data_IF_418823870257
#
_entry.id   IF_418823870257
#
_cell.length_a   1.000
_cell.length_b   1.000
_cell.length_c   1.000
_cell.angle_alpha   90.00
_cell.angle_beta   90.00
_cell.angle_gamma   90.00
#
_symmetry.space_group_name_H-M   'P 1'
#
loop_
_entity.id
_entity.type
_entity.pdbx_description
1 polymer ?
#
# COMPACT_ATOMS: atom_id res chain seq x y z
N UNK A 1 34.74 -56.87 57.43
CA UNK A 1 34.08 -57.13 58.72
C UNK A 1 32.60 -56.65 59.00
N UNK A 2 31.40 -57.07 58.57
CA UNK A 2 30.50 -56.33 58.58
C UNK A 2 29.41 -56.85 59.68
N UNK A 3 28.80 -56.40 60.33
CA UNK A 3 27.61 -57.23 61.30
C UNK A 3 26.30 -55.66 60.90
N UNK A 4 24.59 -56.33 60.99
CA UNK A 4 24.14 -55.90 60.21
C UNK A 4 22.53 -55.46 60.70
N UNK A 5 21.66 -56.16 59.94
CA UNK A 5 20.16 -55.99 60.64
C UNK A 5 19.61 -54.53 61.29
N UNK A 6 18.38 -54.03 60.08
CA UNK A 6 17.17 -54.90 60.40
C UNK A 6 16.10 -53.97 59.03
N UNK A 7 15.56 -54.72 58.69
CA UNK A 7 14.48 -54.96 57.68
C UNK A 7 13.23 -53.97 58.29
N UNK A 8 13.02 -52.99 57.64
CA UNK A 8 11.46 -52.99 57.47
C UNK A 8 10.77 -52.49 56.20
N UNK A 9 10.40 -52.83 55.43
CA UNK A 9 9.36 -52.37 54.57
C UNK A 9 8.10 -51.84 54.80
N UNK A 10 8.21 -50.46 54.12
CA UNK A 10 7.09 -49.57 54.00
C UNK A 10 6.39 -49.48 52.85
N UNK A 11 5.16 -50.06 52.59
CA UNK A 11 4.36 -49.96 51.85
C UNK A 11 3.25 -48.84 51.88
N UNK A 12 2.92 -48.25 50.24
CA UNK A 12 2.40 -47.22 50.56
C UNK A 12 0.71 -47.44 50.85
N UNK A 13 0.38 -47.12 51.97
CA UNK A 13 -0.91 -47.11 52.15
C UNK A 13 -2.16 -46.02 51.14
N UNK A 14 -3.26 -47.04 50.41
CA UNK A 14 -4.33 -46.14 49.35
C UNK A 14 -5.44 -46.21 50.64
N UNK A 15 -5.79 -45.09 51.01
CA UNK A 15 -6.79 -44.56 51.22
C UNK A 15 -7.50 -43.29 51.47
N UNK A 16 -8.48 -43.63 50.21
CA UNK A 16 -9.60 -42.45 50.20
C UNK A 16 -9.64 -40.82 50.29
N UNK A 17 -9.50 -40.26 49.09
CA UNK A 17 -10.03 -39.09 49.02
C UNK A 17 -11.31 -38.63 48.07
N UNK A 18 -12.63 -39.29 48.11
CA UNK A 18 -14.07 -39.12 47.08
C UNK A 18 -13.89 -37.65 47.07
N UNK A 19 -14.07 -36.90 45.58
CA UNK A 19 -14.43 -35.94 45.07
C UNK A 19 -16.02 -35.97 45.01
N UNK A 20 -16.66 -35.07 45.82
CA UNK A 20 -18.06 -34.96 45.35
C UNK A 20 -18.57 -34.94 44.13
N UNK A 21 -19.22 -35.28 43.24
CA UNK A 21 -19.52 -35.03 42.40
C UNK A 21 -21.15 -33.97 42.62
N UNK A 22 -20.28 -32.72 42.30
CA UNK A 22 -21.61 -31.91 41.88
C UNK A 22 -22.06 -31.83 40.65
N UNK A 23 -23.67 -32.06 40.31
CA UNK A 23 -23.75 -31.62 39.24
C UNK A 23 -23.73 -30.65 38.00
N UNK A 24 -24.05 -30.86 37.70
CA UNK A 24 -23.95 -29.62 36.14
C UNK A 24 -23.36 -30.44 34.61
N UNK A 25 -23.52 -31.38 34.09
CA UNK A 25 -23.37 -31.61 32.87
C UNK A 25 -23.53 -30.46 31.70
N UNK A 26 -23.34 -29.73 31.47
CA UNK A 26 -23.77 -28.75 30.54
C UNK A 26 -23.77 -29.09 28.97
N UNK A 27 -24.59 -29.75 28.36
CA UNK A 27 -24.38 -30.05 27.04
C UNK A 27 -23.68 -29.27 26.56
N UNK A 28 -22.89 -29.75 25.65
CA UNK A 28 -21.70 -29.48 24.37
C UNK A 28 -22.44 -29.01 23.17
N UNK A 29 -23.01 -27.80 23.04
CA UNK A 29 -23.53 -27.82 21.50
C UNK A 29 -22.74 -27.92 20.68
N UNK A 30 -22.83 -29.45 20.15
CA UNK A 30 -22.65 -29.63 19.14
C UNK A 30 -23.73 -29.37 17.46
N UNK A 31 -23.76 -28.71 16.99
CA UNK A 31 -24.46 -28.11 16.25
C UNK A 31 -25.47 -29.43 15.31
N UNK A 32 -26.10 -30.19 15.12
CA UNK A 32 -26.53 -30.72 14.18
C UNK A 32 -27.86 -31.40 14.33
N UNK A 33 -28.98 -31.72 13.59
CA UNK A 33 -30.96 -32.01 14.00
C UNK A 33 -30.39 -33.44 14.65
N UNK A 34 -28.92 -33.92 13.77
CA UNK A 34 -29.55 -35.40 14.02
C UNK A 34 -28.78 -36.02 15.71
N UNK A 35 -27.81 -35.26 16.13
CA UNK A 35 -27.57 -35.44 18.02
C UNK A 35 -28.44 -35.45 18.54
N UNK A 36 -29.58 -34.58 18.46
CA UNK A 36 -30.73 -34.48 19.82
C UNK A 36 -31.78 -35.61 19.22
N UNK A 37 -32.19 -36.15 17.90
CA UNK A 37 -32.76 -37.60 17.66
C UNK A 37 -32.53 -38.42 18.42
N UNK A 38 -31.08 -38.87 18.45
CA UNK A 38 -30.17 -39.93 18.96
C UNK A 38 -30.13 -39.91 20.47
N UNK A 39 -29.87 -38.69 21.31
CA UNK A 39 -30.53 -38.94 22.96
C UNK A 39 -31.50 -39.12 23.13
N UNK A 40 -32.72 -38.64 22.80
CA UNK A 40 -34.00 -39.01 22.72
C UNK A 40 -34.48 -40.58 22.88
N UNK A 41 -33.53 -41.03 21.84
CA UNK A 41 -34.16 -42.76 21.49
C UNK A 41 -33.70 -43.34 22.53
N UNK A 42 -32.29 -43.26 23.00
CA UNK A 42 -31.43 -44.24 24.02
C UNK A 42 -31.98 -43.48 25.73
N UNK A 43 -32.43 -42.51 25.43
CA UNK A 43 -33.55 -41.74 26.90
C UNK A 43 -34.93 -42.94 26.97
N UNK A 44 -35.65 -43.24 25.83
CA UNK A 44 -36.83 -43.64 25.38
C UNK A 44 -36.99 -45.39 26.20
N UNK A 45 -35.68 -45.96 25.31
CA UNK A 45 -35.27 -47.03 25.84
C UNK A 45 -34.49 -47.81 27.23
N UNK A 46 -34.32 -46.41 27.91
CA UNK A 46 -33.83 -46.55 29.34
C UNK A 46 -35.24 -46.55 30.51
N UNK A 47 -35.79 -47.94 30.46
CA UNK A 47 -36.87 -47.98 32.09
C UNK A 47 -36.05 -47.46 33.00
N UNK A 48 -37.73 -47.23 34.01
CA UNK A 48 -36.85 -46.25 35.19
C UNK A 48 -36.05 -46.98 36.16
N UNK A 49 -35.31 -47.79 36.09
CA UNK A 49 -34.65 -48.43 37.15
C UNK A 49 -33.02 -48.86 36.70
N UNK A 50 -32.90 -48.47 34.91
CA UNK A 50 -31.20 -48.46 34.97
C UNK A 50 -30.32 -47.68 35.85
N UNK A 51 -29.28 -48.90 36.41
CA UNK A 51 -28.42 -48.19 36.87
C UNK A 51 -27.37 -47.30 35.76
N UNK A 52 -26.90 -46.18 36.25
CA UNK A 52 -25.60 -45.70 35.28
C UNK A 52 -24.58 -46.09 34.37
N UNK A 53 -24.33 -47.46 35.00
CA UNK A 53 -23.14 -48.56 34.20
C UNK A 53 -24.15 -48.99 33.14
N UNK A 54 -25.03 -49.33 33.50
CA UNK A 54 -26.27 -50.28 32.10
C UNK A 54 -26.47 -49.25 31.15
N UNK A 55 -26.88 -48.02 31.64
CA UNK A 55 -27.28 -46.84 30.55
C UNK A 55 -25.99 -46.89 30.09
N UNK A 56 -24.65 -46.30 30.22
CA UNK A 56 -23.73 -46.37 29.62
C UNK A 56 -23.27 -47.98 28.67
N UNK A 57 -23.46 -49.07 29.90
CA UNK A 57 -23.23 -50.41 28.40
C UNK A 57 -24.29 -50.41 27.16
N UNK A 58 -25.84 -49.55 27.61
CA UNK A 58 -26.53 -49.90 26.13
C UNK A 58 -25.88 -48.83 25.55
N UNK A 59 -25.94 -47.72 25.57
CA UNK A 59 -25.25 -46.63 25.07
C UNK A 59 -24.21 -47.25 23.60
N UNK A 60 -23.45 -47.37 24.62
CA UNK A 60 -21.55 -48.51 23.84
C UNK A 60 -22.27 -49.59 22.92
N UNK A 61 -23.35 -50.51 23.32
CA UNK A 61 -24.00 -51.26 22.29
C UNK A 61 -24.77 -50.55 20.90
N UNK A 62 -25.39 -49.45 21.71
CA UNK A 62 -26.20 -48.25 20.31
C UNK A 62 -25.00 -47.99 19.11
N UNK A 63 -24.12 -47.44 20.01
CA UNK A 63 -22.95 -46.77 19.00
C UNK A 63 -22.35 -48.13 18.12
N UNK A 64 -22.28 -49.34 18.81
CA UNK A 64 -21.62 -50.16 17.81
C UNK A 64 -22.57 -50.83 16.85
N UNK A 65 -24.02 -50.95 16.68
CA UNK A 65 -24.64 -51.14 16.27
C UNK A 65 -25.02 -49.52 14.52
N UNK A 66 -24.28 -48.95 14.98
CA UNK A 66 -24.55 -47.65 14.09
C UNK A 66 -23.63 -47.56 13.93
N UNK A 67 -22.13 -48.55 14.17
CA UNK A 67 -20.74 -48.20 13.04
C UNK A 67 -20.25 -49.34 12.48
N UNK A 68 -21.18 -50.27 12.13
CA UNK A 68 -20.87 -51.36 11.04
C UNK A 68 -21.59 -51.67 10.01
N UNK A 69 -22.17 -50.54 9.65
CA UNK A 69 -23.21 -50.92 8.35
C UNK A 69 -22.98 -49.01 7.54
N UNK A 70 -22.56 -48.33 6.99
CA UNK A 70 -22.76 -47.40 6.50
C UNK A 70 -23.54 -46.82 5.62
N UNK A 71 -24.23 -47.66 5.07
CA UNK A 71 -25.59 -47.61 4.28
C UNK A 71 -27.17 -47.60 5.06
N UNK A 72 -27.13 -47.50 6.67
CA UNK A 72 -28.04 -47.11 7.73
C UNK A 72 -28.37 -45.76 8.27
N UNK A 73 -27.27 -45.09 7.83
CA UNK A 73 -27.39 -43.32 8.05
C UNK A 73 -28.34 -42.79 7.63
N UNK A 74 -29.85 -42.45 8.47
CA UNK A 74 -30.76 -41.81 7.25
C UNK A 74 -29.66 -40.50 7.02
N UNK A 75 -29.90 -40.55 5.69
CA UNK A 75 -29.72 -39.20 4.86
C UNK A 75 -30.60 -38.62 4.90
N UNK A 76 -30.59 -37.50 6.01
CA UNK A 76 -31.46 -36.06 5.84
C UNK A 76 -32.15 -35.69 4.47
N UNK A 77 -32.91 -34.85 4.17
CA UNK A 77 -33.32 -34.56 2.91
C UNK A 77 -32.28 -33.53 2.20
N UNK A 78 -31.86 -33.91 0.81
CA UNK A 78 -30.02 -33.26 0.89
C UNK A 78 -30.65 -32.18 1.04
N UNK A 79 -29.46 -31.32 1.71
CA UNK A 79 -29.07 -30.52 2.03
C UNK A 79 -28.21 -29.72 0.77
N UNK A 80 -29.14 -29.79 -0.26
CA UNK A 80 -28.36 -29.39 -1.68
C UNK A 80 -27.22 -28.19 -1.03
N UNK A 81 -26.00 -28.76 -1.75
CA UNK A 81 -24.97 -28.02 -1.83
C UNK A 81 -25.36 -26.40 -2.23
N UNK A 82 -25.05 -25.33 -1.49
CA UNK A 82 -25.84 -23.86 -2.12
C UNK A 82 -25.55 -23.92 -3.56
N UNK A 83 -26.38 -23.36 -4.16
CA UNK A 83 -26.35 -23.33 -5.90
C UNK A 83 -25.25 -22.72 -5.99
N UNK A 84 -24.05 -23.37 -6.87
CA UNK A 84 -22.41 -22.79 -6.48
C UNK A 84 -23.07 -22.20 -8.03
N UNK A 85 -23.56 -21.04 -7.92
CA UNK A 85 -23.22 -20.06 -9.59
C UNK A 85 -22.22 -20.65 -10.54
N UNK A 86 -22.97 -20.45 -11.86
CA UNK A 86 -21.63 -20.84 -12.62
C UNK A 86 -20.36 -20.26 -12.88
N UNK A 87 -19.29 -20.90 -12.58
CA UNK A 87 -18.09 -20.07 -12.70
C UNK A 87 -17.95 -18.70 -13.56
N UNK A 88 -18.42 -19.17 -14.59
CA UNK A 88 -18.62 -17.77 -15.59
C UNK A 88 -19.20 -16.73 -15.00
N UNK A 89 -20.07 -17.07 -14.28
CA UNK A 89 -21.22 -15.65 -13.55
C UNK A 89 -20.06 -15.14 -12.34
N UNK A 90 -19.56 -16.06 -11.59
CA UNK A 90 -18.72 -15.71 -10.58
C UNK A 90 -17.67 -15.17 -11.30
N UNK A 91 -16.86 -14.90 -11.84
CA UNK A 91 -16.06 -14.23 -12.53
C UNK A 91 -16.43 -12.74 -13.16
N UNK A 92 -17.90 -13.22 -14.25
CA UNK A 92 -18.11 -12.09 -14.72
C UNK A 92 -18.84 -10.85 -12.80
N UNK A 93 -19.75 -11.39 -12.66
CA UNK A 93 -19.80 -10.59 -11.28
C UNK A 93 -18.59 -9.91 -10.24
N UNK A 94 -17.79 -11.04 -10.51
CA UNK A 94 -16.19 -10.07 -9.97
C UNK A 94 -15.83 -9.04 -10.37
N UNK A 95 -15.56 -8.73 -12.23
CA UNK A 95 -15.27 -7.93 -12.86
C UNK A 95 -16.25 -7.04 -12.90
N UNK A 96 -17.11 -6.77 -12.69
CA UNK A 96 -18.55 -5.87 -12.73
C UNK A 96 -17.88 -5.62 -11.58
N UNK A 97 -17.88 -6.03 -10.41
CA UNK A 97 -17.54 -5.35 -8.89
C UNK A 97 -16.40 -4.77 -8.81
N UNK A 98 -14.99 -5.44 -9.57
CA UNK A 98 -13.76 -4.33 -9.44
C UNK A 98 -13.99 -3.11 -10.65
N UNK A 99 -15.06 -3.27 -11.40
CA UNK A 99 -14.97 -2.14 -12.60
C UNK A 99 -16.06 -0.76 -11.61
N UNK A 100 -17.16 -1.51 -11.54
CA UNK A 100 -18.08 -0.88 -10.38
C UNK A 100 -17.11 -0.29 -9.74
N UNK A 101 -16.69 -0.57 -8.74
CA UNK A 101 -15.61 0.02 -7.12
C UNK A 101 -14.68 1.07 -8.18
N UNK A 102 -13.92 0.90 -8.97
CA UNK A 102 -12.89 1.95 -9.23
C UNK A 102 -13.62 2.89 -10.02
N UNK A 103 -14.65 2.68 -11.00
CA UNK A 103 -15.51 3.96 -11.71
C UNK A 103 -16.11 4.43 -9.90
N UNK A 104 -16.24 3.91 -9.26
CA UNK A 104 -17.23 4.79 -8.10
C UNK A 104 -16.07 5.82 -7.20
N UNK A 105 -14.57 5.02 -6.95
CA UNK A 105 -14.01 5.73 -6.26
C UNK A 105 -13.12 6.52 -7.39
N UNK A 106 -12.64 6.74 -8.55
CA UNK A 106 -12.64 7.95 -9.74
C UNK A 106 -13.85 8.63 -9.32
N UNK A 107 -15.39 8.74 -9.41
CA UNK A 107 -16.10 9.56 -9.32
C UNK A 107 -16.02 10.02 -7.70
N UNK A 108 -15.58 9.37 -6.79
CA UNK A 108 -15.00 10.26 -5.28
C UNK A 108 -13.44 10.90 -5.07
N UNK A 109 -13.07 10.36 -6.27
CA UNK A 109 -11.83 10.75 -6.52
C UNK A 109 -11.13 12.26 -5.90
N UNK A 110 -11.96 12.98 -5.99
CA UNK A 110 -11.82 14.96 -5.15
C UNK A 110 -12.03 15.00 -3.96
N UNK A 111 -12.56 13.93 -3.35
CA UNK A 111 -12.35 13.81 -1.76
C UNK A 111 -11.24 12.53 -1.30
N UNK A 112 -11.88 11.48 -1.88
CA UNK A 112 -11.39 10.18 -1.41
C UNK A 112 -8.93 10.53 -1.51
N UNK A 113 -8.88 10.71 -2.81
CA UNK A 113 -7.34 10.95 -3.09
C UNK A 113 -6.61 12.19 -2.10
N UNK A 114 -7.32 13.58 -1.63
CA UNK A 114 -6.49 14.10 -0.53
C UNK A 114 -6.76 13.84 0.85
N UNK A 115 -8.11 13.08 1.16
CA UNK A 115 -8.37 12.48 1.93
C UNK A 115 -6.81 11.61 2.25
N UNK A 116 -6.78 10.30 1.55
CA UNK A 116 -6.01 9.38 1.39
C UNK A 116 -4.69 10.14 1.71
N UNK A 117 -4.32 10.75 1.06
CA UNK A 117 -2.86 11.37 0.93
C UNK A 117 -2.72 12.22 2.94
N UNK A 118 -3.99 12.68 2.97
CA UNK A 118 -3.53 13.35 4.38
C UNK A 118 -3.68 12.15 5.22
N UNK A 119 -4.41 10.88 5.15
CA UNK A 119 -3.97 10.08 6.12
C UNK A 119 -2.45 9.47 5.91
N UNK A 120 -1.85 9.63 5.07
CA UNK A 120 -0.44 9.02 4.92
C UNK A 120 0.58 9.73 5.57
N UNK A 121 0.24 11.63 5.25
CA UNK A 121 0.73 12.23 6.23
C UNK A 121 0.53 12.16 7.82
N UNK A 122 -0.36 11.68 7.99
CA UNK A 122 -1.05 11.42 9.61
C UNK A 122 0.07 10.92 10.48
N UNK A 123 0.10 9.36 9.47
CA UNK A 123 0.90 8.42 9.81
C UNK A 123 2.32 8.51 9.74
N UNK A 124 3.15 9.24 8.60
CA UNK A 124 4.45 9.62 8.46
C UNK A 124 5.00 10.43 10.47
N UNK A 125 3.77 11.36 10.91
CA UNK A 125 4.18 12.38 11.65
C UNK A 125 3.66 11.60 13.20
N UNK A 126 3.08 10.50 13.12
CA UNK A 126 2.62 9.97 14.03
C UNK A 126 3.63 10.04 15.03
N UNK A 127 4.90 9.40 14.60
CA UNK A 127 5.84 9.28 16.01
C UNK A 127 6.63 10.56 16.28
N UNK A 128 6.36 11.89 15.25
CA UNK A 128 6.82 13.35 16.01
C UNK A 128 6.00 13.64 17.29
N UNK A 129 4.91 13.22 17.25
CA UNK A 129 3.87 14.02 18.01
C UNK A 129 4.37 12.78 19.16
N UNK A 130 4.51 11.76 18.85
CA UNK A 130 5.36 11.03 20.53
C UNK A 130 6.26 11.29 21.07
N UNK A 131 7.04 11.89 20.41
CA UNK A 131 8.52 12.38 20.85
C UNK A 131 7.62 13.97 21.28
N UNK A 132 7.23 14.26 20.73
CA UNK A 132 6.59 16.00 21.17
C UNK A 132 6.03 15.91 22.88
N UNK A 133 4.93 14.84 23.00
CA UNK A 133 4.18 14.03 24.20
C UNK A 133 5.16 13.65 24.94
N UNK A 134 6.72 12.92 25.29
CA UNK A 134 7.43 12.46 25.61
C UNK A 134 8.36 13.57 26.50
N UNK A 135 8.55 14.77 25.48
CA UNK A 135 8.85 16.26 26.21
C UNK A 135 8.40 17.10 26.84
N UNK A 136 6.91 16.72 27.23
CA UNK A 136 5.73 17.28 28.35
C UNK A 136 4.96 18.25 27.44
N UNK A 137 5.04 18.25 25.77
CA UNK A 137 4.05 19.43 25.42
C UNK A 137 2.62 18.74 25.74
N UNK A 138 1.57 19.69 25.97
CA UNK A 138 0.30 19.40 26.73
C UNK A 138 -0.60 19.16 25.02
N UNK A 139 -1.05 17.81 25.04
CA UNK A 139 -1.47 17.38 23.83
C UNK A 139 -2.25 17.98 22.68
N UNK A 140 -3.15 19.19 23.19
CA UNK A 140 -4.07 20.20 22.25
C UNK A 140 -2.33 20.95 21.59
N UNK A 141 -1.29 21.09 22.19
CA UNK A 141 -0.79 22.16 21.49
C UNK A 141 0.09 21.26 20.54
N UNK A 142 0.71 19.84 20.86
CA UNK A 142 1.33 19.20 20.37
C UNK A 142 0.56 18.83 18.61
N UNK A 143 -1.25 18.29 18.95
CA UNK A 143 -1.71 17.95 17.37
C UNK A 143 -1.64 19.53 16.55
N UNK A 144 -2.02 20.86 17.42
CA UNK A 144 -1.76 22.21 16.76
C UNK A 144 -0.56 22.68 15.82
N UNK A 145 0.40 22.71 16.70
CA UNK A 145 1.92 22.57 16.06
C UNK A 145 2.24 21.70 15.11
N UNK A 146 1.70 20.68 14.84
CA UNK A 146 2.16 19.39 13.92
C UNK A 146 1.13 19.75 12.68
N UNK A 147 -0.48 20.10 13.05
CA UNK A 147 -1.16 20.72 11.68
C UNK A 147 -0.71 21.52 10.78
N UNK A 148 -0.27 22.71 11.63
CA UNK A 148 0.62 24.09 11.20
C UNK A 148 1.75 23.94 10.40
N UNK A 149 2.60 22.59 11.13
CA UNK A 149 4.11 22.61 10.58
C UNK A 149 3.75 21.91 8.73
N UNK A 150 2.26 20.59 8.92
CA UNK A 150 2.12 20.23 8.12
C UNK A 150 2.00 21.02 6.72
N UNK A 151 0.70 21.87 7.42
CA UNK A 151 -0.08 22.80 6.30
C UNK A 151 0.97 23.63 5.87
N UNK A 152 1.99 24.29 6.63
CA UNK A 152 2.72 25.04 6.22
C UNK A 152 4.14 24.57 5.18
N UNK A 153 4.63 23.42 5.64
CA UNK A 153 5.54 22.48 4.61
C UNK A 153 4.47 22.11 2.98
N UNK A 154 3.63 21.73 3.30
CA UNK A 154 2.61 21.76 2.13
C UNK A 154 2.29 22.98 1.25
N UNK A 155 2.27 23.93 2.02
CA UNK A 155 1.80 25.29 1.26
C UNK A 155 2.80 26.04 0.86
N UNK A 156 4.33 25.93 1.26
CA UNK A 156 5.25 26.20 0.43
C UNK A 156 5.57 25.20 -0.70
N UNK A 157 5.52 24.09 -1.02
CA UNK A 157 6.13 23.13 -1.51
C UNK A 157 4.70 23.39 -2.56
N UNK A 158 3.51 23.75 -2.18
CA UNK A 158 2.33 24.60 -3.65
C UNK A 158 2.80 25.35 -3.94
N UNK A 159 3.55 26.78 -3.26
CA UNK A 159 3.89 27.66 -3.51
C UNK A 159 5.19 27.73 -4.78
N UNK A 160 5.94 27.29 -4.05
CA UNK A 160 6.91 26.67 -4.91
C UNK A 160 7.00 26.16 -6.28
N UNK A 161 6.42 25.03 -6.50
CA UNK A 161 5.96 24.49 -7.45
C UNK A 161 5.31 25.33 -8.73
N UNK A 162 4.42 26.42 -7.96
CA UNK A 162 3.68 27.46 -8.83
C UNK A 162 4.66 28.49 -9.33
N UNK A 163 5.74 29.16 -8.81
CA UNK A 163 6.78 29.68 -8.96
C UNK A 163 7.75 28.79 -9.63
N UNK A 164 7.69 27.96 -9.39
CA UNK A 164 8.87 26.86 -10.43
C UNK A 164 8.23 27.41 -11.97
N UNK A 165 6.89 26.50 -12.42
CA UNK A 165 6.14 26.66 -13.15
C UNK A 165 6.19 28.20 -14.33
N UNK A 166 5.48 29.38 -12.77
CA UNK A 166 6.06 30.29 -13.61
C UNK A 166 7.18 30.65 -14.16
N UNK A 167 8.21 30.56 -13.61
CA UNK A 167 9.73 30.86 -13.90
C UNK A 167 9.90 29.90 -15.33
N UNK A 168 9.40 28.48 -15.36
CA UNK A 168 9.60 28.07 -16.80
C UNK A 168 9.42 28.71 -17.73
N UNK A 169 7.35 28.97 -17.56
CA UNK A 169 6.82 30.00 -18.43
C UNK A 169 7.06 31.43 -19.10
N UNK A 170 7.97 31.67 -18.00
CA UNK A 170 8.76 33.32 -18.46
C UNK A 170 9.81 33.11 -19.62
N UNK A 171 10.15 31.70 -19.47
CA UNK A 171 11.58 31.48 -19.95
C UNK A 171 11.35 31.09 -21.50
N UNK A 172 10.02 30.42 -21.55
CA UNK A 172 9.83 29.88 -22.81
C UNK A 172 9.81 30.93 -24.12
N UNK A 173 9.66 32.30 -24.07
CA UNK A 173 9.56 33.43 -24.86
C UNK A 173 11.11 33.22 -25.74
N UNK A 174 11.89 33.17 -24.39
CA UNK A 174 13.86 33.78 -24.44
C UNK A 174 13.95 32.61 -25.46
N UNK A 175 13.67 31.54 -25.70
CA UNK A 175 14.35 30.01 -26.37
C UNK A 175 13.64 30.19 -27.68
N UNK A 176 12.64 30.65 -27.32
CA UNK A 176 11.42 30.59 -28.62
C UNK A 176 12.37 30.47 -30.13
N UNK A 177 13.18 31.58 -30.28
CA UNK A 177 13.42 31.46 -31.69
C UNK A 177 14.97 30.90 -31.90
N UNK A 178 15.66 30.69 -30.75
CA UNK A 178 16.85 29.73 -30.91
C UNK A 178 16.18 28.55 -31.16
N UNK A 179 15.25 27.69 -30.67
CA UNK A 179 14.32 26.38 -30.67
C UNK A 179 13.90 26.43 -32.16
N UNK A 180 13.20 27.39 -32.67
CA UNK A 180 12.58 28.22 -34.38
C UNK A 180 13.72 27.66 -35.14
N UNK A 181 15.06 28.56 -35.05
CA UNK A 181 16.44 28.32 -35.68
C UNK A 181 16.79 26.64 -35.77
N UNK A 182 17.17 25.68 -34.77
CA UNK A 182 17.26 24.59 -34.61
C UNK A 182 16.13 23.75 -35.12
N UNK A 183 15.03 23.51 -35.06
CA UNK A 183 14.19 23.22 -36.00
C UNK A 183 14.31 23.41 -37.32
N UNK A 184 14.51 24.62 -38.05
CA UNK A 184 14.47 24.80 -39.39
C UNK A 184 15.83 24.47 -39.99
N UNK A 185 16.84 24.06 -39.48
CA UNK A 185 17.74 23.00 -39.66
C UNK A 185 18.15 21.81 -39.94
N UNK A 186 17.11 21.30 -39.21
CA UNK A 186 16.90 19.71 -39.24
C UNK A 186 16.51 19.44 -40.75
N UNK A 187 15.74 20.07 -41.61
CA UNK A 187 15.70 19.59 -43.06
C UNK A 187 16.84 19.17 -44.10
N UNK A 188 17.61 20.69 -43.86
CA UNK A 188 19.00 21.01 -44.16
C UNK A 188 19.91 19.75 -43.67
N UNK A 189 20.02 18.84 -42.46
CA UNK A 189 20.80 18.19 -42.16
C UNK A 189 19.95 16.86 -42.86
N UNK A 190 18.92 16.77 -42.57
CA UNK A 190 18.30 15.59 -43.10
C UNK A 190 18.77 15.39 -44.70
N UNK A 191 18.19 16.37 -45.34
CA UNK A 191 19.12 16.60 -46.54
C UNK A 191 20.49 16.20 -46.99
N UNK A 192 21.36 16.60 -46.04
CA UNK A 192 22.66 16.07 -46.07
C UNK A 192 22.40 14.57 -45.81
N UNK A 193 21.77 13.87 -45.11
CA UNK A 193 21.71 12.73 -44.97
C UNK A 193 21.23 11.62 -45.72
N UNK A 194 20.77 12.07 -47.22
CA UNK A 194 19.98 11.74 -48.33
C UNK A 194 18.78 11.50 -47.60
N UNK A 195 18.13 11.75 -46.87
CA UNK A 195 16.89 11.64 -46.86
C UNK A 195 15.62 12.44 -47.58
N UNK A 196 14.91 12.24 -48.64
CA UNK A 196 14.12 12.68 -49.04
C UNK A 196 13.08 13.87 -48.10
N UNK A 197 12.97 15.33 -49.07
CA UNK A 197 11.83 16.28 -47.74
C UNK A 197 10.44 15.53 -47.74
N UNK A 198 9.98 15.60 -49.16
CA UNK A 198 8.94 14.89 -49.23
C UNK A 198 8.35 13.64 -48.16
N UNK A 199 9.52 12.94 -47.61
CA UNK A 199 9.08 11.79 -46.70
C UNK A 199 8.30 12.92 -45.45
N UNK A 200 8.81 13.67 -45.14
CA UNK A 200 9.04 14.44 -43.95
C UNK A 200 8.53 15.91 -43.90
N UNK A 201 6.63 15.88 -44.24
CA UNK A 201 5.77 17.15 -44.16
C UNK A 201 6.43 17.80 -42.34
N UNK A 202 7.35 18.45 -42.13
CA UNK A 202 7.95 19.13 -41.53
C UNK A 202 6.37 20.19 -41.25
N UNK A 203 5.92 20.98 -41.74
CA UNK A 203 4.71 21.66 -42.26
C UNK A 203 3.74 21.68 -40.97
N UNK A 204 3.53 20.03 -41.10
CA UNK A 204 2.52 19.33 -40.35
C UNK A 204 3.28 19.27 -38.79
N UNK A 205 4.56 19.28 -38.59
CA UNK A 205 5.00 19.84 -37.86
C UNK A 205 5.52 21.08 -36.92
N UNK A 206 4.99 21.76 -37.34
CA UNK A 206 5.15 23.15 -36.97
C UNK A 206 4.39 23.53 -35.28
N UNK A 207 4.89 23.19 -34.75
CA UNK A 207 5.12 23.70 -33.23
C UNK A 207 5.23 25.40 -32.62
N UNK A 208 3.86 25.61 -32.64
CA UNK A 208 3.77 27.19 -32.27
C UNK A 208 3.50 27.28 -30.88
N UNK A 209 4.88 28.37 -30.76
CA UNK A 209 4.97 29.46 -29.40
C UNK A 209 3.75 29.68 -28.73
N UNK A 210 2.35 29.33 -29.02
CA UNK A 210 1.12 29.39 -28.60
C UNK A 210 0.41 28.16 -28.32
N UNK A 211 0.84 27.54 -28.53
CA UNK A 211 0.62 25.66 -28.48
C UNK A 211 1.65 25.63 -27.00
N UNK A 212 2.58 25.81 -26.73
CA UNK A 212 3.81 25.46 -25.82
C UNK A 212 3.25 26.62 -24.66
N UNK A 213 2.90 27.86 -25.13
CA UNK A 213 2.30 28.60 -23.84
C UNK A 213 0.63 28.00 -23.27
N UNK A 214 0.51 27.42 -24.27
CA UNK A 214 -1.15 26.51 -23.77
C UNK A 214 -0.92 25.59 -23.05
N UNK A 215 -0.09 24.96 -23.41
CA UNK A 215 0.35 23.31 -22.97
C UNK A 215 1.21 23.94 -21.10
N UNK A 216 1.96 25.37 -21.31
CA UNK A 216 2.12 25.19 -19.79
C UNK A 216 1.80 26.36 -18.83
N UNK A 217 0.78 27.16 -19.46
CA UNK A 217 -0.42 27.36 -19.16
C UNK A 217 -1.82 26.90 -18.32
N UNK A 218 -1.89 25.35 -19.33
CA UNK A 218 -2.73 24.25 -18.54
C UNK A 218 -2.20 23.64 -17.32
N UNK A 219 -0.43 23.46 -17.12
CA UNK A 219 0.26 22.60 -16.11
C UNK A 219 -0.09 24.20 -14.86
N UNK A 220 0.42 25.15 -15.14
CA UNK A 220 0.12 26.57 -14.53
C UNK A 220 -1.36 26.58 -13.64
N UNK A 221 -2.41 26.38 -14.10
CA UNK A 221 -3.36 26.47 -13.72
C UNK A 221 -3.98 24.95 -12.97
N UNK A 222 -3.37 23.81 -13.62
CA UNK A 222 -3.00 22.76 -12.43
C UNK A 222 -2.48 23.00 -11.39
N UNK A 223 -1.58 23.26 -10.95
CA UNK A 223 -1.34 24.15 -9.93
C UNK A 223 -1.66 24.82 -9.44
N UNK A 224 -2.57 25.74 -9.63
CA UNK A 224 -3.00 27.21 -9.47
C UNK A 224 -4.46 26.43 -8.25
N UNK A 225 -5.10 25.26 -9.05
CA UNK A 225 -5.99 23.96 -8.20
C UNK A 225 -5.86 23.49 -6.98
N UNK A 226 -4.11 23.54 -6.97
CA UNK A 226 -3.85 23.13 -5.20
C UNK A 226 -4.25 23.74 -4.09
N UNK A 227 -4.39 25.21 -3.99
CA UNK A 227 -5.31 26.18 -2.90
C UNK A 227 -6.18 25.15 -2.44
N UNK A 228 -7.51 24.68 -3.97
CA UNK A 228 -8.46 24.14 -3.33
C UNK A 228 -8.44 22.68 -2.87
N UNK A 229 -7.28 22.04 -3.07
CA UNK A 229 -7.31 20.34 -2.73
C UNK A 229 -6.18 20.73 -1.23
N UNK A 230 -5.80 21.59 -0.86
CA UNK A 230 -4.92 21.66 0.30
C UNK A 230 -6.08 22.50 1.38
N UNK A 231 -7.24 22.92 0.92
CA UNK A 231 -8.59 23.24 1.95
C UNK A 231 -8.93 21.94 2.46
N UNK A 232 -8.90 20.95 1.15
CA UNK A 232 -9.25 19.54 1.78
C UNK A 232 -8.73 18.79 2.98
N UNK A 233 -7.31 18.92 2.39
CA UNK A 233 -6.01 18.32 3.09
C UNK A 233 -6.41 18.69 4.44
N UNK A 234 -6.25 19.86 4.88
CA UNK A 234 -6.06 20.71 6.07
C UNK A 234 -7.55 20.52 6.87
N UNK A 235 -9.02 20.41 5.93
CA UNK A 235 -9.81 19.57 6.45
C UNK A 235 -10.37 18.44 7.59
N UNK A 236 -9.28 17.82 6.24
CA UNK A 236 -9.15 15.99 6.92
C UNK A 236 -8.34 15.78 7.51
N UNK A 237 -7.17 16.76 8.02
CA UNK A 237 -5.79 16.73 8.52
C UNK A 237 -5.96 17.39 9.85
N UNK A 238 -7.31 18.08 10.51
CA UNK A 238 -7.52 18.45 11.28
C UNK A 238 -8.55 17.38 12.51
N UNK A 239 -9.47 16.64 11.23
CA UNK A 239 -10.50 15.83 11.74
C UNK A 239 -9.54 14.62 12.38
N UNK A 240 -9.03 14.05 11.41
CA UNK A 240 -7.85 12.79 11.48
C UNK A 240 -7.05 12.98 12.77
N UNK A 241 -6.49 14.35 12.84
CA UNK A 241 -5.60 14.47 14.15
C UNK A 241 -6.34 14.36 15.36
N UNK A 242 -7.70 15.19 15.63
CA UNK A 242 -8.50 15.06 16.75
C UNK A 242 -8.70 13.85 16.93
N UNK A 243 -8.90 12.90 16.23
CA UNK A 243 -8.61 11.14 16.49
C UNK A 243 -7.80 10.32 16.94
N UNK A 244 -6.38 10.80 16.38
CA UNK A 244 -5.63 9.89 16.99
C UNK A 244 -5.58 9.72 18.23
N UNK A 245 -5.77 10.54 19.46
CA UNK A 245 -6.04 10.04 20.67
C UNK A 245 -6.30 8.70 21.23
N UNK A 246 -7.40 8.33 20.76
CA UNK A 246 -8.46 7.37 20.69
C UNK A 246 -8.13 5.85 19.88
N UNK A 247 -7.50 6.13 19.23
CA UNK A 247 -6.76 5.31 17.62
C UNK A 247 -5.84 3.92 18.66
N UNK A 248 -5.43 4.55 19.76
CA UNK A 248 -4.19 2.90 20.81
C UNK A 248 -5.62 2.60 21.07
N UNK A 249 -6.38 2.94 21.68
CA UNK A 249 -8.11 1.97 22.12
C UNK A 249 -8.54 1.53 21.37
N UNK A 250 -8.64 2.31 20.28
CA UNK A 250 -9.49 1.42 19.31
C UNK A 250 -8.92 -0.02 18.55
N UNK A 251 -7.80 0.75 18.42
CA UNK A 251 -6.72 -0.72 17.37
C UNK A 251 -6.90 -1.92 18.67
N UNK A 252 -6.61 -1.94 20.60
CA UNK A 252 -6.67 -2.88 21.03
C UNK A 252 -7.94 -3.76 21.18
N UNK A 253 -8.95 -2.81 21.32
CA UNK A 253 -10.34 -3.63 20.81
C UNK A 253 -10.38 -4.07 19.92
N UNK A 254 -9.75 -3.38 18.58
CA UNK A 254 -10.15 -4.03 17.31
C UNK A 254 -9.01 -5.41 17.21
N UNK A 255 -8.12 -4.96 17.95
CA UNK A 255 -7.25 -6.65 18.16
C UNK A 255 -7.54 -7.74 18.26
N UNK A 256 -8.52 -7.14 19.52
CA UNK A 256 -9.03 -8.67 20.46
C UNK A 256 -10.00 -9.51 19.52
N UNK A 257 -10.57 -8.95 18.62
CA UNK A 257 -11.54 -9.60 17.68
C UNK A 257 -11.11 -9.96 16.08
N UNK A 258 -10.15 -9.12 15.50
CA UNK A 258 -9.74 -8.97 14.11
C UNK A 258 -8.28 -8.52 14.50
N UNK A 259 -7.41 -9.63 14.64
CA UNK A 259 -5.95 -9.53 14.83
C UNK A 259 -5.14 -9.39 13.91
N UNK A 260 -5.56 -10.44 12.61
CA UNK A 260 -4.66 -10.57 11.91
C UNK A 260 -5.13 -9.09 10.23
N UNK A 261 -6.15 -8.02 10.87
CA UNK A 261 -6.75 -7.06 10.20
C UNK A 261 -5.64 -6.12 10.75
N UNK A 262 -5.65 -5.81 11.79
CA UNK A 262 -4.62 -4.88 12.88
C UNK A 262 -3.20 -5.36 12.98
N UNK A 263 -2.68 -6.61 12.21
CA UNK A 263 -1.46 -6.27 11.80
C UNK A 263 -0.99 -6.17 10.52
N UNK A 264 -1.71 -6.34 9.39
CA UNK A 264 -1.84 -5.73 8.28
C UNK A 264 -1.61 -4.27 8.19
N UNK A 265 -2.51 -3.94 9.01
CA UNK A 265 -2.66 -1.99 9.16
C UNK A 265 -1.71 -1.93 9.90
N UNK A 266 -0.90 -2.37 10.92
CA UNK A 266 0.29 -1.88 10.95
C UNK A 266 1.35 -1.93 10.68
N UNK A 267 1.55 -3.11 9.60
CA UNK A 267 2.45 -3.28 8.31
C UNK A 267 2.52 -1.93 7.30
N UNK A 268 0.92 -1.80 6.74
CA UNK A 268 0.88 -0.64 6.00
C UNK A 268 1.20 0.52 6.99
N UNK A 269 1.07 0.82 8.26
CA UNK A 269 1.49 1.79 8.26
C UNK A 269 3.42 1.99 8.78
N UNK A 270 3.88 1.07 8.87
CA UNK A 270 5.01 1.29 8.97
C UNK A 270 5.76 1.27 7.48
N UNK A 271 5.34 0.55 6.26
CA UNK A 271 5.33 0.75 5.31
C UNK A 271 5.63 2.19 4.57
N UNK A 272 4.53 2.94 4.96
CA UNK A 272 4.40 4.10 3.88
C UNK A 272 5.48 5.15 4.98
N UNK A 273 5.54 4.62 6.13
CA UNK A 273 6.42 6.04 6.80
C UNK A 273 7.65 5.63 6.23
N UNK A 274 8.49 3.91 5.76
CA UNK A 274 9.61 3.95 5.82
C UNK A 274 9.29 4.34 4.06
N UNK A 275 8.50 4.50 3.24
CA UNK A 275 8.44 4.95 1.69
C UNK A 275 8.40 6.11 1.56
N UNK A 276 8.18 7.17 2.64
CA UNK A 276 8.06 8.73 2.50
C UNK A 276 9.18 9.18 3.03
N UNK A 277 10.02 8.33 4.23
CA UNK A 277 11.44 8.98 4.68
C UNK A 277 12.05 8.67 3.62
N UNK A 278 12.52 7.52 2.97
CA UNK A 278 13.23 7.16 1.56
C UNK A 278 13.00 8.02 0.41
N UNK A 279 12.16 7.84 0.27
CA UNK A 279 11.66 8.92 -1.14
C UNK A 279 11.99 10.50 -1.32
N UNK A 280 11.55 11.01 0.43
CA UNK A 280 12.12 12.44 0.53
C UNK A 280 13.60 12.32 0.77
N UNK A 281 14.35 11.64 1.54
CA UNK A 281 15.67 11.72 1.75
C UNK A 281 16.35 11.43 0.51
N UNK A 282 16.16 10.63 -0.70
CA UNK A 282 17.06 10.13 -1.93
C UNK A 282 16.42 10.85 -2.88
N UNK A 283 15.27 11.82 -2.78
CA UNK A 283 14.96 12.75 -3.55
C UNK A 283 15.45 14.25 -2.84
N UNK A 284 15.72 14.44 -1.68
CA UNK A 284 16.44 15.55 -1.35
C UNK A 284 17.85 15.15 -2.38
N UNK A 285 18.70 13.99 -2.17
CA UNK A 285 19.98 13.80 -2.80
C UNK A 285 19.77 14.06 -3.93
N UNK A 286 19.01 13.72 -4.64
CA UNK A 286 18.96 13.51 -6.25
C UNK A 286 18.94 15.09 -6.27
N UNK A 287 17.81 15.65 -6.28
CA UNK A 287 17.65 17.16 -6.29
C UNK A 287 18.87 17.82 -6.20
N UNK A 288 19.86 18.13 -4.86
CA UNK A 288 20.88 18.28 -4.55
C UNK A 288 22.48 18.12 -5.68
N UNK A 289 22.23 17.09 -6.46
CA UNK A 289 22.83 16.31 -7.07
C UNK A 289 22.93 16.94 -8.77
N UNK A 290 21.51 17.13 -8.87
CA UNK A 290 21.31 17.50 -10.12
C UNK A 290 21.13 18.84 -9.85
N UNK A 291 21.09 19.83 -8.96
CA UNK A 291 21.81 21.25 -8.70
C UNK A 291 22.72 21.35 -9.06
N UNK A 292 23.35 20.63 -8.55
CA UNK A 292 25.03 21.00 -9.06
C UNK A 292 25.57 20.72 -10.28
N UNK A 293 25.19 19.44 -10.46
CA UNK A 293 25.29 19.37 -12.57
C UNK A 293 24.80 20.04 -13.02
N UNK A 294 23.56 20.53 -12.68
CA UNK A 294 23.24 22.44 -14.07
C UNK A 294 23.77 23.35 -13.61
N UNK A 295 24.48 23.78 -12.23
CA UNK A 295 25.36 24.62 -12.26
C UNK A 295 26.84 24.47 -13.15
N UNK A 296 27.57 23.02 -12.76
CA UNK A 296 28.64 23.29 -13.29
C UNK A 296 28.31 23.22 -15.16
N UNK A 297 27.51 22.62 -15.56
CA UNK A 297 26.93 22.83 -17.05
C UNK A 297 26.63 24.15 -17.18
N UNK A 298 25.78 24.80 -16.43
CA UNK A 298 25.56 26.60 -16.94
C UNK A 298 24.11 26.50 -17.49
N UNK A 299 23.47 25.14 -17.23
CA UNK A 299 22.16 25.05 -17.56
C UNK A 299 21.09 26.14 -16.73
N UNK A 300 20.23 26.92 -17.20
CA UNK A 300 19.54 27.71 -16.72
C UNK A 300 18.51 27.20 -16.03
N UNK A 301 17.98 27.81 -14.84
CA UNK A 301 16.99 27.41 -13.71
C UNK A 301 17.38 26.21 -12.83
N UNK A 302 18.36 26.33 -12.40
CA UNK A 302 18.97 24.99 -11.84
C UNK A 302 18.13 24.62 -10.55
N UNK A 303 17.51 25.58 -9.86
CA UNK A 303 16.84 25.22 -8.49
C UNK A 303 15.71 24.84 -8.99
N UNK A 304 14.98 25.04 -10.05
CA UNK A 304 13.73 24.47 -10.72
C UNK A 304 13.57 23.35 -10.83
N UNK A 305 15.15 23.27 -11.60
CA UNK A 305 14.96 21.86 -12.26
C UNK A 305 15.04 20.77 -10.97
N UNK A 306 16.39 21.43 -9.83
CA UNK A 306 16.65 20.50 -8.66
C UNK A 306 14.94 19.98 -8.31
N UNK A 307 14.12 21.17 -7.93
CA UNK A 307 12.77 21.12 -7.13
C UNK A 307 11.72 20.23 -8.35
N UNK A 308 11.69 20.50 -9.30
CA UNK A 308 11.38 19.12 -10.18
C UNK A 308 11.39 17.67 -9.67
N UNK A 309 13.23 17.47 -9.68
CA UNK A 309 13.41 16.62 -9.19
C UNK A 309 12.76 16.13 -8.04
N UNK A 310 13.10 16.83 -7.60
CA UNK A 310 12.78 16.53 -5.92
C UNK A 310 11.23 15.73 -5.94
N UNK A 311 10.07 16.86 -6.67
CA UNK A 311 9.17 16.65 -6.44
C UNK A 311 8.51 15.02 -6.88
N UNK A 312 9.44 15.31 -8.55
CA UNK A 312 9.21 13.95 -9.21
C UNK A 312 9.57 11.85 -9.34
N UNK A 313 10.40 12.53 -7.61
CA UNK A 313 10.71 11.24 -6.93
C UNK A 313 9.75 10.39 -6.23
N UNK A 314 8.64 11.01 -6.33
CA UNK A 314 7.57 10.48 -5.62
C UNK A 314 6.43 9.97 -6.82
N UNK A 315 6.39 10.26 -7.83
CA UNK A 315 6.35 9.21 -8.93
C UNK A 315 6.77 8.25 -9.65
N UNK A 316 6.90 7.06 -8.92
CA UNK A 316 7.26 5.62 -9.49
C UNK A 316 7.65 5.79 -10.77
N UNK A 317 8.59 4.94 -11.38
CA UNK A 317 9.17 4.61 -12.63
C UNK A 317 8.96 5.14 -13.70
N UNK A 318 7.97 7.18 -13.62
CA UNK A 318 7.82 7.80 -14.76
C UNK A 318 8.40 9.03 -14.25
N UNK A 319 8.74 9.45 -12.85
CA UNK A 319 9.21 10.50 -12.56
C UNK A 319 10.22 11.04 -13.01
N UNK A 320 11.31 10.06 -13.10
CA UNK A 320 12.58 10.33 -14.03
C UNK A 320 12.70 11.19 -15.29
N UNK A 321 11.70 10.52 -16.17
CA UNK A 321 11.37 11.16 -17.55
C UNK A 321 10.98 12.37 -17.19
N UNK A 322 10.20 13.00 -16.64
CA UNK A 322 9.27 14.19 -16.06
C UNK A 322 10.58 15.18 -15.53
N UNK A 323 11.41 14.67 -14.79
CA UNK A 323 12.33 15.80 -14.30
C UNK A 323 13.91 15.71 -15.49
N UNK A 324 13.65 14.90 -16.19
CA UNK A 324 14.90 15.04 -16.57
C UNK A 324 14.18 15.76 -18.34
N UNK A 325 13.40 15.11 -18.62
CA UNK A 325 12.99 15.98 -20.44
C UNK A 325 13.34 17.42 -20.21
N UNK A 326 12.78 18.30 -19.47
CA UNK A 326 12.57 19.80 -19.68
C UNK A 326 13.97 20.33 -19.67
N UNK A 327 14.77 20.45 -18.55
CA UNK A 327 15.94 20.28 -18.61
C UNK A 327 16.95 20.46 -19.74
N UNK A 328 16.78 18.86 -20.10
CA UNK A 328 17.70 18.69 -21.17
C UNK A 328 17.45 19.62 -22.47
N UNK A 329 15.93 19.51 -22.81
CA UNK A 329 15.88 20.21 -23.90
C UNK A 329 15.84 22.10 -23.58
N UNK A 330 16.12 22.47 -22.63
CA UNK A 330 16.52 23.77 -22.07
C UNK A 330 18.11 23.94 -22.80
N UNK A 331 18.97 22.54 -21.84
CA UNK A 331 20.15 22.83 -21.91
C UNK A 331 20.43 22.93 -23.61
N UNK A 332 19.69 21.69 -24.39
CA UNK A 332 19.97 21.48 -26.07
C UNK A 332 19.83 23.33 -26.99
N UNK A 333 18.71 23.91 -26.75
CA UNK A 333 18.57 24.79 -27.43
C UNK A 333 19.51 25.95 -26.63
N UNK A 334 20.11 26.15 -25.47
CA UNK A 334 20.08 27.33 -24.44
C UNK A 334 21.52 27.42 -24.65
N UNK A 335 22.68 25.96 -24.55
CA UNK A 335 23.99 25.45 -24.31
C UNK A 335 24.35 24.62 -25.44
N UNK A 336 23.34 24.34 -26.18
CA UNK A 336 23.92 23.24 -27.70
C UNK A 336 23.46 21.77 -27.20
N UNK A 337 23.71 21.28 -28.14
CA UNK A 337 24.02 19.80 -27.62
C UNK A 337 24.71 19.01 -27.41
N UNK A 338 26.32 19.55 -27.08
CA UNK A 338 27.00 18.97 -26.39
C UNK A 338 26.99 18.62 -25.16
N UNK A 339 26.29 20.24 -24.47
CA UNK A 339 26.01 20.48 -23.06
C UNK A 339 24.74 19.52 -22.98
N UNK A 340 23.78 19.48 -23.53
CA UNK A 340 22.74 18.70 -23.28
C UNK A 340 22.96 16.89 -23.48
N UNK A 341 24.13 16.69 -23.81
CA UNK A 341 24.30 15.21 -24.18
C UNK A 341 25.54 14.75 -22.78
N UNK A 342 26.35 15.76 -21.88
CA UNK A 342 26.77 16.12 -21.00
C UNK A 342 25.70 15.91 -19.45
N UNK A 343 24.59 16.77 -19.79
CA UNK A 343 23.81 16.53 -19.07
C UNK A 343 23.02 15.17 -19.01
N UNK A 344 23.07 14.32 -19.96
CA UNK A 344 21.76 13.46 -20.28
C UNK A 344 22.71 12.19 -19.60
N UNK A 345 24.21 12.24 -20.20
CA UNK A 345 25.06 11.13 -19.20
C UNK A 345 25.53 11.16 -18.20
N UNK A 346 25.58 12.58 -17.27
CA UNK A 346 25.82 12.34 -15.65
C UNK A 346 24.16 12.40 -14.97
N UNK A 347 23.53 12.56 -15.52
CA UNK A 347 22.40 12.59 -15.26
C UNK A 347 22.07 11.15 -14.79
N UNK A 348 21.91 9.81 -16.17
CA UNK A 348 21.85 8.31 -16.09
C UNK A 348 22.65 8.00 -14.77
N UNK A 349 23.87 8.48 -15.19
CA UNK A 349 24.83 7.77 -14.33
C UNK A 349 24.46 8.09 -12.81
N UNK A 350 24.06 9.37 -12.41
CA UNK A 350 23.92 9.66 -11.20
C UNK A 350 22.54 8.67 -10.84
N UNK A 351 21.85 8.72 -11.63
CA UNK A 351 20.30 8.09 -11.21
C UNK A 351 20.80 6.52 -11.12
N UNK A 352 21.66 6.08 -12.06
CA UNK A 352 21.90 4.44 -11.79
C UNK A 352 22.65 4.55 -10.78
N UNK A 353 23.72 5.29 -10.56
CA UNK A 353 24.18 4.99 -9.29
C UNK A 353 23.47 5.01 -7.97
N UNK A 354 22.94 5.86 -7.48
CA UNK A 354 21.75 6.99 -6.06
C UNK A 354 20.61 5.73 -6.46
N UNK A 355 19.44 5.63 -7.59
CA UNK A 355 18.46 4.98 -7.47
C UNK A 355 18.46 3.62 -7.84
N UNK A 356 19.56 3.08 -8.70
CA UNK A 356 20.04 1.89 -9.12
C UNK A 356 20.85 0.52 -8.04
N UNK A 357 21.49 1.74 -7.39
CA UNK A 357 22.21 0.83 -6.24
C UNK A 357 22.67 0.89 -5.18
N UNK A 358 22.08 2.34 -4.54
CA UNK A 358 21.97 3.00 -3.13
C UNK A 358 20.52 2.33 -2.55
N UNK A 359 19.58 3.03 -3.81
CA UNK A 359 18.71 3.25 -3.00
C UNK A 359 17.82 1.70 -2.30
N UNK A 360 18.48 0.84 -3.28
CA UNK A 360 17.67 -0.65 -2.63
C UNK A 360 18.54 -1.66 -1.53
N UNK A 361 19.49 -0.59 -1.38
CA UNK A 361 20.27 -1.34 0.09
C UNK A 361 19.86 -0.65 1.00
N UNK A 362 19.73 0.81 0.83
CA UNK A 362 18.92 1.49 2.01
C UNK A 362 17.29 0.89 2.35
N UNK A 363 16.86 1.19 1.59
CA UNK A 363 15.53 0.56 1.41
C UNK A 363 14.83 -0.81 1.62
N UNK A 364 15.81 -2.01 1.10
CA UNK A 364 15.72 -2.92 1.63
C UNK A 364 14.09 -3.76 1.55
N UNK A 365 13.49 -3.82 0.30
CA UNK A 365 12.61 -4.35 -0.11
C UNK A 365 11.26 -3.64 0.47
N UNK A 366 10.78 -2.30 0.97
CA UNK A 366 10.69 -1.70 1.68
C UNK A 366 8.85 -1.76 1.76
N UNK A 367 9.09 -1.66 0.51
CA UNK A 367 7.58 -1.28 -0.23
C UNK A 367 6.85 -2.59 -0.78
N UNK A 368 7.40 -3.69 -0.53
CA UNK A 368 7.10 -4.79 -0.47
C UNK A 368 6.09 -5.07 -1.87
N UNK A 369 6.39 -4.18 -2.94
CA UNK A 369 5.75 -4.78 -4.64
C UNK A 369 6.78 -4.55 -5.43
N UNK A 370 7.05 -5.12 -6.53
CA UNK A 370 7.84 -5.33 -7.52
C UNK A 370 7.80 -4.25 -8.38
N UNK A 371 9.03 -3.80 -9.47
CA UNK A 371 9.00 -2.90 -10.39
C UNK A 371 7.26 -3.37 -11.65
N UNK A 372 7.42 -4.41 -11.65
CA UNK A 372 5.92 -4.25 -12.47
C UNK A 372 4.36 -3.21 -12.18
N UNK A 373 4.31 -4.11 -10.68
CA UNK A 373 3.09 -3.54 -9.85
C UNK A 373 3.39 -2.69 -9.48
N UNK A 374 4.40 -1.61 -9.75
CA UNK A 374 4.68 0.00 -9.27
C UNK A 374 4.43 0.64 -10.33
N UNK A 375 4.58 -0.32 -11.53
CA UNK A 375 4.17 0.67 -12.89
C UNK A 375 2.84 0.24 -13.53
N UNK A 376 2.14 -0.43 -13.01
CA UNK A 376 0.81 -0.89 -13.12
C UNK A 376 -0.05 0.07 -12.10
N UNK A 377 0.68 0.12 -11.04
CA UNK A 377 -0.09 1.38 -9.82
C UNK A 377 -0.39 2.13 -10.03
N UNK A 378 0.90 2.99 -10.50
CA UNK A 378 0.68 4.48 -11.68
C UNK A 378 -0.55 4.43 -12.07
N UNK A 379 -0.14 3.65 -13.42
CA UNK A 379 -0.76 4.21 -14.19
C UNK A 379 -3.01 4.12 -13.95
N UNK A 380 -2.76 2.78 -13.14
CA UNK A 380 -4.38 2.77 -12.42
C UNK A 380 -4.46 3.68 -11.32
N UNK A 381 -3.73 3.82 -10.30
CA UNK A 381 -4.36 4.92 -9.65
C UNK A 381 -3.84 6.62 -10.04
N UNK A 382 -2.99 7.43 -11.05
CA UNK A 382 -3.39 8.27 -12.02
C UNK A 382 -4.40 7.93 -13.06
N UNK A 383 -4.81 6.94 -13.11
CA UNK A 383 -6.50 6.78 -13.88
C UNK A 383 -7.97 7.44 -13.08
N UNK A 384 -7.66 6.69 -11.75
CA UNK A 384 -8.33 6.99 -10.69
C UNK A 384 -8.36 8.09 -10.21
N UNK A 385 -7.89 8.63 -9.68
CA UNK A 385 -7.48 9.73 -9.47
C UNK A 385 -6.98 10.93 -9.79
N UNK A 386 -5.94 10.75 -10.69
CA UNK A 386 -5.43 11.89 -11.71
C UNK A 386 -3.90 12.03 -11.29
N UNK A 387 -3.57 13.44 -11.49
CA UNK A 387 -2.08 13.57 -10.75
C UNK A 387 -1.81 13.29 -9.23
N UNK A 388 -2.86 13.23 -8.31
CA UNK A 388 -2.67 13.08 -6.81
C UNK A 388 -2.91 11.37 -6.98
N UNK A 389 -2.99 10.73 -7.77
CA UNK A 389 -3.45 9.25 -7.91
C UNK A 389 -1.69 8.75 -8.16
N UNK A 390 -1.13 9.81 -8.84
CA UNK A 390 0.23 9.20 -9.42
C UNK A 390 1.23 9.42 -8.14
N UNK A 391 0.86 10.44 -7.42
CA UNK A 391 1.81 10.31 -6.33
C UNK A 391 1.24 9.17 -5.17
N UNK A 392 0.49 8.74 -4.96
CA UNK A 392 0.30 8.36 -4.05
C UNK A 392 -0.36 6.96 -3.93
N UNK A 393 0.29 6.49 -5.48
CA UNK A 393 0.14 5.11 -6.58
C UNK A 393 0.03 4.22 -5.47
N UNK A 394 1.86 4.01 -4.60
CA UNK A 394 2.41 2.56 -4.11
C UNK A 394 1.68 2.89 -2.72
N UNK A 395 0.74 3.69 -1.50
CA UNK A 395 0.63 3.53 -0.59
C UNK A 395 -0.93 3.28 -0.98
N UNK A 396 -1.26 3.70 -1.96
CA UNK A 396 -3.04 2.97 -2.56
C UNK A 396 -2.91 1.26 -2.72
N UNK A 397 -1.77 1.01 -3.56
CA UNK A 397 -1.72 -0.25 -4.04
C UNK A 397 -1.18 -1.24 -2.17
N UNK A 398 -0.40 -0.60 -1.65
CA UNK A 398 -0.10 -1.01 -0.73
C UNK A 398 -1.15 -1.68 0.41
N UNK A 399 -2.33 -0.60 0.23
CA UNK A 399 -3.38 -0.38 0.90
C UNK A 399 -4.29 -1.81 0.92
N UNK A 400 -4.65 -1.85 -0.89
CA UNK A 400 -5.40 -2.53 -1.27
C UNK A 400 -4.66 -4.09 -0.93
N UNK A 401 -3.36 -4.12 -1.24
CA UNK A 401 -2.46 -5.19 -0.96
C UNK A 401 -2.71 -5.64 0.82
N UNK A 402 -2.69 -5.02 1.35
CA UNK A 402 -2.67 -5.19 3.00
C UNK A 402 -4.44 -5.92 3.55
N UNK A 403 -5.39 -4.96 2.50
CA UNK A 403 -6.94 -5.23 2.87
C UNK A 403 -7.43 -6.45 2.23
N UNK A 404 -6.91 -6.76 1.21
CA UNK A 404 -7.25 -8.13 0.38
C UNK A 404 -6.59 -9.06 0.65
N UNK A 405 -5.19 -8.85 0.47
CA UNK A 405 -4.60 -10.41 0.88
C UNK A 405 -3.70 -10.54 1.74
N UNK A 406 -3.26 -9.49 2.68
CA UNK A 406 -2.49 -9.92 3.90
C UNK A 406 -3.23 -9.89 4.88
N UNK A 407 -4.56 -9.66 5.12
CA UNK A 407 -5.95 -9.49 6.04
C UNK A 407 -6.67 -11.48 5.25
N UNK A 408 -6.07 -11.91 4.34
CA UNK A 408 -7.85 -13.45 3.70
C UNK A 408 -6.22 -14.44 3.67
N UNK A 409 -6.08 -15.41 4.55
CA UNK A 409 -5.09 -16.13 4.51
C UNK A 409 -5.06 -17.20 3.08
N UNK A 410 -6.65 -17.16 2.30
CA UNK A 410 -6.53 -17.56 0.57
C UNK A 410 -5.84 -16.98 0.24
N UNK A 411 -5.71 -15.55 0.18
CA UNK A 411 -5.53 -14.86 -0.77
C UNK A 411 -3.66 -15.00 -0.48
N UNK A 412 -3.07 -15.17 0.69
CA UNK A 412 -1.48 -15.33 0.28
C UNK A 412 -0.54 -15.69 -0.99
N UNK A 413 -0.84 -16.65 -1.48
CA UNK A 413 -0.02 -16.55 -2.59
C UNK A 413 -0.23 -16.10 -3.71
N UNK A 414 -1.29 -14.65 -3.73
CA UNK A 414 -0.65 -13.77 -5.01
C UNK A 414 0.44 -12.46 -4.09
N UNK A 415 1.07 -12.69 -3.02
CA UNK A 415 2.28 -12.61 -2.51
C UNK A 415 3.59 -13.10 -3.32
N UNK A 416 3.58 -14.10 -3.43
CA UNK A 416 4.73 -14.89 -4.33
C UNK A 416 4.68 -13.70 -6.03
N UNK A 417 3.70 -13.45 -6.30
CA UNK A 417 3.34 -12.90 -7.49
C UNK A 417 4.08 -11.25 -7.45
N UNK A 418 3.63 -10.46 -6.76
CA UNK A 418 3.59 -9.58 -5.87
C UNK A 418 4.74 -8.34 -5.19
N UNK A 419 5.25 -9.82 -4.08
CA UNK A 419 6.89 -9.55 -3.92
C UNK A 419 7.46 -9.62 -4.18
N UNK A 420 8.71 -9.21 -4.19
CA UNK A 420 10.69 -9.37 -4.62
C UNK A 420 10.88 -10.48 -4.41
N UNK A 421 10.09 -10.92 -2.95
CA UNK A 421 10.79 -12.41 -2.30
C UNK A 421 9.40 -13.04 -1.83
N UNK A 422 9.18 -13.96 -2.17
CA UNK A 422 8.39 -15.29 -1.91
C UNK A 422 9.07 -15.80 -0.56
N UNK A 423 8.83 -14.94 0.74
CA UNK A 423 9.18 -15.65 2.04
C UNK A 423 8.43 -17.01 2.01
N UNK A 424 8.59 -17.90 1.67
CA UNK A 424 7.89 -18.87 2.20
C UNK A 424 8.27 -19.19 3.97
N UNK A 425 7.29 -18.46 4.62
CA UNK A 425 7.14 -18.63 5.81
C UNK A 425 6.43 -19.92 5.47
N UNK A 426 6.31 -20.98 5.29
CA UNK A 426 6.05 -22.09 5.66
C UNK A 426 5.09 -22.42 7.09
N UNK A 427 3.95 -22.64 7.01
CA UNK A 427 3.43 -23.95 8.33
C UNK A 427 4.81 -24.48 9.03
N UNK A 428 4.57 -23.93 10.09
CA UNK A 428 5.31 -24.75 10.83
C UNK A 428 7.04 -24.19 11.34
N UNK A 429 6.75 -23.92 12.47
CA UNK A 429 7.78 -23.15 13.23
C UNK A 429 7.26 -22.59 14.96
N UNK A 430 6.68 -23.34 15.42
CA UNK A 430 5.88 -22.85 16.72
C UNK A 430 6.10 -24.61 17.42
N UNK A 431 7.30 -24.85 18.06
CA UNK A 431 7.46 -26.32 18.91
C UNK A 431 7.71 -25.47 20.49
#
# INVERSE_FOLDING_TARGET
MPDPESTKREEPHLLHRIPEFSDTVTPQKSGGAGATALDRRVVEAAGPEMTGLELLAEQHRFNMAFSSDPSRVPQGPHGGAPPQLPRLVVILLGVVGVAGSLWLLRQLGWLLAPAFLTLNLVIVVYPLQNILRRHGVPKALAMVSIAVALFVSLAVVGLVATWAVGEIVSVVPQYWNQASDLINRVPELLDKLGIERSAIDLSKAQVNMNQILGAAGQVYSGFSGIVGVLGVIISALIMMLLDVPSWGRRIAVAGDTHPRIVAAMREFSTGIRRYWLVSTGFGALMAGLNYVELRILGVPLPVVWALLTWLMTYVPSVGFFFSLIPPLLVAFVANGWQTALWLLGIYLVTTWIVQGVFQPKVTGNAVGVNATVALISLFLWSWVFGPLGALIALPCTQLVKSLLVDADPKARWINSLISNQPEVRGAWGQS
#
